data_IF_489242073439
#
_entry.id   IF_489242073439
#
_cell.length_a   1.000
_cell.length_b   1.000
_cell.length_c   1.000
_cell.angle_alpha   90.00
_cell.angle_beta   90.00
_cell.angle_gamma   90.00
#
_symmetry.space_group_name_H-M   'P 1'
#
loop_
_entity.id
_entity.type
_entity.pdbx_description
1 polymer ?
#
# COMPACT_ATOMS: atom_id res chain seq x y z
N UNK A 1 23.71 -2.71 -2.64
CA UNK A 1 23.47 -4.06 -2.78
C UNK A 1 23.09 -4.79 -1.67
N UNK A 2 22.03 -5.35 -1.76
CA UNK A 2 22.15 -6.10 -0.26
C UNK A 2 23.10 -7.19 0.14
N UNK A 3 24.04 -7.28 1.64
CA UNK A 3 25.08 -7.54 1.76
C UNK A 3 25.48 -9.35 1.92
N UNK A 4 23.65 -10.03 2.71
CA UNK A 4 23.71 -11.01 2.66
C UNK A 4 22.82 -11.72 2.04
N UNK A 5 22.62 -10.97 0.68
CA UNK A 5 21.57 -11.56 -0.04
C UNK A 5 22.66 -12.35 -1.63
N UNK A 6 23.27 -13.91 -1.09
CA UNK A 6 24.59 -14.25 -1.96
C UNK A 6 23.78 -14.60 -3.87
N UNK A 7 22.87 -14.42 -4.02
CA UNK A 7 22.35 -13.99 -5.02
C UNK A 7 22.12 -12.86 -6.24
N UNK A 8 22.34 -11.85 -6.02
CA UNK A 8 21.51 -10.55 -6.19
C UNK A 8 20.57 -10.90 -7.54
N UNK A 9 20.98 -11.73 -7.95
CA UNK A 9 19.65 -12.01 -9.12
C UNK A 9 17.88 -11.78 -8.86
N UNK A 10 18.36 -12.59 -7.52
CA UNK A 10 16.73 -12.85 -6.85
C UNK A 10 15.91 -11.49 -6.60
N UNK A 11 16.84 -10.32 -6.24
CA UNK A 11 16.62 -9.36 -5.92
C UNK A 11 15.82 -8.34 -6.92
N UNK A 12 16.71 -8.91 -7.80
CA UNK A 12 15.94 -8.33 -9.19
C UNK A 12 14.75 -8.64 -9.80
N UNK A 13 14.86 -10.06 -9.66
CA UNK A 13 13.43 -10.84 -9.95
C UNK A 13 12.82 -10.28 -9.47
N UNK A 14 12.68 -10.46 -7.58
CA UNK A 14 11.97 -9.47 -7.03
C UNK A 14 11.14 -8.62 -7.14
N UNK A 15 11.51 -7.53 -7.79
CA UNK A 15 11.67 -6.46 -8.11
C UNK A 15 11.25 -5.89 -9.75
N UNK A 16 10.99 -6.88 -10.23
CA UNK A 16 10.47 -7.20 -11.60
C UNK A 16 9.35 -7.73 -11.09
N UNK A 17 9.03 -8.73 -10.30
CA UNK A 17 7.63 -9.18 -10.04
C UNK A 17 6.93 -8.29 -9.32
N UNK A 18 7.34 -7.05 -8.53
CA UNK A 18 6.63 -6.18 -7.55
C UNK A 18 5.84 -5.13 -8.99
N UNK A 19 6.93 -4.80 -10.40
CA UNK A 19 6.25 -3.73 -10.99
C UNK A 19 5.47 -4.65 -11.96
N UNK A 20 5.60 -6.20 -12.31
CA UNK A 20 4.56 -6.73 -12.74
C UNK A 20 3.02 -7.19 -11.98
N UNK A 21 3.24 -7.27 -10.77
CA UNK A 21 1.88 -7.62 -10.40
C UNK A 21 1.11 -5.96 -10.16
N UNK A 22 2.13 -4.87 -10.23
CA UNK A 22 1.19 -3.27 -10.09
C UNK A 22 0.81 -3.30 -11.47
N UNK A 23 1.52 -3.69 -12.51
CA UNK A 23 0.99 -3.33 -14.05
C UNK A 23 0.07 -4.42 -13.99
N UNK A 24 -0.34 -5.71 -13.80
CA UNK A 24 -1.39 -6.65 -13.93
C UNK A 24 -2.42 -6.12 -13.04
N UNK A 25 -2.25 -5.41 -11.80
CA UNK A 25 -3.30 -4.68 -10.88
C UNK A 25 -4.47 -3.31 -11.78
N UNK A 26 -3.40 -2.69 -12.34
CA UNK A 26 -4.15 -1.86 -13.08
C UNK A 26 -4.92 -1.80 -14.06
N UNK A 27 -4.11 -3.17 -15.25
CA UNK A 27 -5.03 -3.65 -16.25
C UNK A 27 -5.93 -4.37 -15.82
N UNK A 28 -6.25 -5.30 -14.48
CA UNK A 28 -7.71 -5.49 -14.17
C UNK A 28 -8.54 -4.33 -13.83
N UNK A 29 -8.03 -3.53 -13.38
CA UNK A 29 -8.99 -2.21 -12.74
C UNK A 29 -9.33 -1.38 -13.97
N UNK A 30 -8.74 -1.80 -15.05
CA UNK A 30 -9.53 -0.99 -15.85
C UNK A 30 -10.72 -1.92 -16.86
N UNK A 31 -10.02 -3.44 -16.52
CA UNK A 31 -11.33 -4.32 -17.02
C UNK A 31 -12.88 -4.67 -16.10
N UNK A 32 -12.34 -4.01 -14.51
CA UNK A 32 -13.43 -4.29 -13.83
C UNK A 32 -14.63 -3.40 -14.20
N UNK A 33 -14.82 -2.43 -14.33
CA UNK A 33 -16.13 -1.38 -15.27
C UNK A 33 -16.84 -1.97 -16.00
N UNK A 34 -16.09 -2.80 -17.22
CA UNK A 34 -16.76 -3.27 -18.37
C UNK A 34 -17.10 -4.86 -18.01
N UNK A 35 -16.51 -5.71 -16.83
CA UNK A 35 -17.10 -7.19 -16.74
C UNK A 35 -18.21 -6.36 -15.57
N UNK A 36 -18.23 -5.25 -14.78
CA UNK A 36 -19.30 -5.04 -13.94
C UNK A 36 -20.24 -4.72 -14.54
N UNK A 37 -19.75 -3.72 -15.37
CA UNK A 37 -21.55 -3.75 -16.38
C UNK A 37 -22.33 -4.97 -16.90
N UNK A 38 -21.58 -5.64 -17.62
CA UNK A 38 -22.08 -6.88 -18.35
C UNK A 38 -23.02 -7.75 -17.21
N UNK A 39 -22.02 -8.04 -15.77
CA UNK A 39 -22.50 -9.09 -14.58
C UNK A 39 -23.95 -8.36 -14.02
N UNK A 40 -24.01 -7.06 -14.65
CA UNK A 40 -25.38 -6.48 -13.85
C UNK A 40 -26.73 -6.87 -14.38
N UNK A 41 -26.61 -7.17 -16.27
CA UNK A 41 -27.59 -7.34 -17.08
C UNK A 41 -27.78 -9.12 -16.78
N UNK A 42 -26.97 -9.93 -15.80
CA UNK A 42 -27.24 -11.32 -16.17
C UNK A 42 -28.29 -11.35 -14.72
N UNK A 43 -28.72 -12.02 -14.70
CA UNK A 43 -30.03 -12.77 -13.91
C UNK A 43 -28.96 -13.07 -12.60
N UNK A 44 -29.58 -12.42 -11.64
CA UNK A 44 -28.94 -12.87 -9.95
C UNK A 44 -27.30 -12.30 -9.99
N UNK A 45 -26.90 -11.37 -11.05
CA UNK A 45 -26.08 -10.47 -10.95
C UNK A 45 -24.71 -11.47 -10.84
N UNK A 46 -24.62 -12.75 -11.73
CA UNK A 46 -23.88 -13.81 -11.48
C UNK A 46 -23.38 -14.70 -12.93
N UNK A 47 -22.04 -15.28 -13.16
CA UNK A 47 -22.03 -15.92 -14.61
C UNK A 47 -20.89 -16.95 -14.03
N UNK A 48 -21.24 -17.70 -14.90
CA UNK A 48 -19.64 -18.71 -14.86
C UNK A 48 -19.23 -18.76 -16.45
N UNK A 49 -17.62 -18.54 -16.17
CA UNK A 49 -16.74 -18.67 -17.35
C UNK A 49 -15.87 -19.40 -16.99
N UNK A 50 -15.18 -20.27 -18.28
CA UNK A 50 -13.39 -20.55 -18.16
C UNK A 50 -13.62 -21.24 -16.80
N UNK A 51 -14.57 -22.25 -15.89
CA UNK A 51 -14.06 -22.45 -15.10
C UNK A 51 -14.77 -21.88 -13.53
N UNK A 52 -14.88 -20.58 -13.99
CA UNK A 52 -14.99 -19.63 -12.85
C UNK A 52 -16.46 -18.86 -12.38
N UNK A 53 -16.39 -18.84 -11.47
CA UNK A 53 -17.76 -18.19 -10.91
C UNK A 53 -17.63 -16.30 -10.76
N UNK A 54 -18.54 -15.73 -11.38
CA UNK A 54 -18.61 -14.14 -11.27
C UNK A 54 -19.74 -14.42 -10.30
N UNK A 55 -19.36 -13.00 -9.22
CA UNK A 55 -20.80 -12.30 -9.16
C UNK A 55 -20.50 -10.94 -8.20
N UNK A 56 -21.27 -10.16 -8.66
CA UNK A 56 -21.16 -8.90 -7.85
C UNK A 56 -20.65 -8.97 -6.15
N UNK A 57 -19.98 -7.96 -5.53
CA UNK A 57 -19.37 -7.81 -4.21
C UNK A 57 -19.66 -6.24 -4.35
N UNK A 58 -20.86 -6.21 -3.56
CA UNK A 58 -20.75 -4.45 -2.59
C UNK A 58 -20.25 -4.32 -1.54
N UNK A 59 -19.32 -3.75 -1.15
CA UNK A 59 -18.78 -2.95 -0.44
C UNK A 59 -19.36 -1.49 0.46
N UNK A 60 -20.37 -1.07 1.40
CA UNK A 60 -20.56 0.17 1.65
C UNK A 60 -19.11 0.70 2.74
N UNK A 61 -19.04 2.21 2.18
CA UNK A 61 -17.84 2.36 2.78
C UNK A 61 -19.05 3.94 3.84
N UNK A 62 -18.63 3.95 5.01
CA UNK A 62 -19.39 5.18 5.65
C UNK A 62 -18.74 5.99 6.11
N UNK A 63 -18.78 7.30 6.36
CA UNK A 63 -18.22 8.31 7.07
C UNK A 63 -19.24 8.49 8.65
N UNK A 64 -18.16 8.39 9.63
CA UNK A 64 -18.59 8.50 11.03
C UNK A 64 -18.54 10.00 11.84
N UNK A 65 -19.08 10.22 12.68
CA UNK A 65 -19.21 11.61 13.17
C UNK A 65 -18.28 11.86 13.81
N UNK A 66 -17.87 13.15 13.88
CA UNK A 66 -16.59 13.89 14.78
C UNK A 66 -16.31 13.31 15.89
N UNK A 67 -17.44 12.83 16.54
CA UNK A 67 -17.96 12.09 18.30
C UNK A 67 -17.16 10.79 18.18
N UNK A 68 -17.32 9.78 16.93
CA UNK A 68 -16.53 8.77 16.77
C UNK A 68 -15.35 8.08 16.43
N UNK A 69 -15.02 9.81 15.69
CA UNK A 69 -13.36 9.14 14.80
C UNK A 69 -12.49 9.90 16.59
N UNK A 70 -13.13 10.98 16.96
CA UNK A 70 -12.60 10.90 18.15
C UNK A 70 -12.35 10.23 19.24
N UNK A 71 -13.40 9.30 19.44
CA UNK A 71 -13.29 8.00 20.09
C UNK A 71 -12.08 6.85 19.80
N UNK A 72 -12.47 6.73 18.33
CA UNK A 72 -11.25 6.10 17.45
C UNK A 72 -10.12 6.13 17.59
N UNK A 73 -9.85 7.42 17.78
CA UNK A 73 -8.42 8.51 18.09
C UNK A 73 -7.63 8.27 19.30
N UNK A 74 -8.84 7.93 20.54
CA UNK A 74 -8.50 7.58 21.61
C UNK A 74 -8.21 6.16 22.15
N UNK A 75 -9.23 5.47 21.47
CA UNK A 75 -9.19 4.69 21.41
C UNK A 75 -7.53 3.59 21.16
N UNK A 76 -6.94 4.28 19.69
CA UNK A 76 -5.47 4.04 19.24
C UNK A 76 -4.57 4.59 20.08
N UNK A 77 -5.04 5.67 20.96
CA UNK A 77 -3.88 6.06 22.07
C UNK A 77 -3.58 5.20 23.12
N UNK A 78 -4.39 4.51 23.36
CA UNK A 78 -4.93 4.21 24.46
C UNK A 78 -4.08 2.13 24.03
N UNK A 79 -4.46 1.42 22.54
CA UNK A 79 -3.89 0.83 22.58
C UNK A 79 -2.26 0.64 22.67
N UNK A 80 -1.81 2.02 21.51
CA UNK A 80 0.00 2.05 21.69
C UNK A 80 0.30 2.30 23.04
N UNK A 81 -0.66 2.69 23.92
CA UNK A 81 -0.14 2.93 25.69
C UNK A 81 0.13 1.28 26.13
N UNK A 82 -0.93 0.54 25.72
CA UNK A 82 -0.83 -0.80 26.27
C UNK A 82 0.10 -1.31 26.08
N UNK A 83 0.90 -1.57 24.50
CA UNK A 83 1.37 -1.74 23.70
C UNK A 83 3.17 -1.37 24.20
N UNK A 84 2.83 -0.03 24.64
CA UNK A 84 4.04 0.25 25.69
C UNK A 84 4.66 -0.06 26.50
N UNK A 85 3.59 0.28 27.64
CA UNK A 85 3.79 -0.57 28.76
C UNK A 85 4.07 -1.75 29.02
N UNK A 86 3.94 -2.95 28.20
CA UNK A 86 3.31 -4.34 27.98
C UNK A 86 2.57 -4.55 28.92
N UNK A 87 1.41 -4.01 29.01
CA UNK A 87 -0.25 -4.40 29.18
C UNK A 87 -0.60 -5.22 28.04
N UNK A 88 -0.17 -4.96 26.77
CA UNK A 88 -0.14 -5.81 25.55
C UNK A 88 0.45 -6.96 25.42
N UNK A 89 -0.08 -8.29 25.17
CA UNK A 89 0.35 -9.41 24.41
C UNK A 89 0.58 -9.56 23.49
N UNK A 90 1.97 -9.66 23.05
CA UNK A 90 2.49 -9.71 21.49
C UNK A 90 1.67 -11.44 21.51
N UNK A 91 1.05 -11.76 20.60
CA UNK A 91 0.47 -13.29 19.95
C UNK A 91 1.06 -13.37 18.77
N UNK A 92 1.56 -12.33 18.07
CA UNK A 92 2.23 -12.75 16.40
C UNK A 92 3.22 -11.72 16.02
N UNK A 93 4.78 -11.64 15.51
CA UNK A 93 5.09 -11.04 15.13
C UNK A 93 5.77 -11.68 13.71
N UNK A 94 5.71 -11.31 12.56
CA UNK A 94 5.74 -11.06 11.72
C UNK A 94 6.44 -10.05 10.79
N UNK A 95 7.23 -10.19 9.72
CA UNK A 95 8.03 -9.35 9.49
C UNK A 95 7.86 -9.70 7.54
N UNK A 96 7.74 -8.38 6.90
CA UNK A 96 7.85 -8.02 5.17
C UNK A 96 8.10 -7.42 4.53
N UNK A 97 8.56 -7.34 3.74
CA UNK A 97 9.65 -6.68 2.29
C UNK A 97 8.76 -5.31 1.52
N UNK A 98 9.61 -4.22 2.30
CA UNK A 98 8.71 -3.04 1.80
C UNK A 98 9.40 -2.23 1.01
N UNK A 99 9.06 -2.11 -0.55
CA UNK A 99 9.67 -1.64 -1.41
C UNK A 99 9.03 -0.52 -2.05
N UNK A 100 10.19 0.76 -1.71
CA UNK A 100 9.74 2.24 -2.18
C UNK A 100 10.59 3.04 -3.12
N UNK A 101 10.00 3.70 -4.24
CA UNK A 101 11.42 4.44 -4.36
C UNK A 101 11.76 5.35 -4.13
N UNK A 102 13.21 5.38 -4.78
CA UNK A 102 14.26 6.40 -3.75
C UNK A 102 13.84 8.17 -4.47
N UNK A 103 13.25 8.87 -3.47
CA UNK A 103 13.53 10.33 -4.20
C UNK A 103 14.10 10.84 -4.82
N UNK A 104 14.60 11.63 -5.35
CA UNK A 104 15.51 12.28 -5.61
C UNK A 104 16.00 12.98 -5.18
N UNK A 105 17.19 12.71 -4.44
CA UNK A 105 18.49 14.11 -3.81
C UNK A 105 17.99 15.47 -4.76
N UNK A 106 17.54 16.30 -4.48
CA UNK A 106 17.63 17.34 -4.62
C UNK A 106 18.58 18.13 -3.95
N UNK A 107 19.75 18.39 -4.62
CA UNK A 107 20.79 19.40 -3.61
C UNK A 107 20.47 20.32 -2.99
N UNK A 108 20.93 20.87 -1.82
CA UNK A 108 20.64 22.13 -1.66
C UNK A 108 20.88 22.81 -2.17
N UNK A 109 20.47 24.16 -2.46
CA UNK A 109 21.06 25.44 -3.32
C UNK A 109 22.31 25.98 -2.48
N UNK A 110 23.65 25.72 -3.06
CA UNK A 110 24.93 26.03 -2.49
C UNK A 110 24.84 27.27 -2.01
N UNK A 111 25.21 27.24 -0.65
CA UNK A 111 25.49 28.74 0.17
C UNK A 111 26.72 29.37 -1.08
N UNK A 112 26.29 30.43 -1.47
CA UNK A 112 27.07 31.29 -2.60
C UNK A 112 28.19 31.55 -1.34
N UNK A 113 29.16 31.67 -1.87
CA UNK A 113 30.42 32.38 -1.02
C UNK A 113 30.25 33.56 -1.12
N UNK A 114 29.76 34.23 0.41
CA UNK A 114 30.20 35.40 0.32
C UNK A 114 31.53 35.85 0.06
N UNK A 115 32.10 36.43 -0.87
CA UNK A 115 33.31 37.13 -1.47
C UNK A 115 32.97 38.58 -0.41
N UNK A 116 33.55 38.55 0.54
CA UNK A 116 34.42 39.58 1.39
C UNK A 116 36.22 39.64 0.92
N UNK A 117 35.94 40.61 -0.07
CA UNK A 117 37.25 41.08 -0.43
C UNK A 117 37.39 42.56 -0.37
N UNK A 118 38.74 42.88 0.91
CA UNK A 118 38.80 44.44 1.19
C UNK A 118 39.78 44.79 0.15
N UNK A 119 39.66 45.91 -0.59
CA UNK A 119 40.54 46.96 -0.67
C UNK A 119 39.90 48.39 -0.57
#
# INVERSE_FOLDING_TARGET
MLRYLDDPSLLTRYLELKAEIKRLQAELETLQPAILAALWEEPEQRAEYGGYQLTVGTRRTYAYSERVQALEQELKTLKKREEQDGTATLVRHTSFVVVRPLKPDTPAPDDEPSGDEPA
#
